data_IF_696449109025
#
_entry.id   IF_696449109025
#
_cell.length_a   1.000
_cell.length_b   1.000
_cell.length_c   1.000
_cell.angle_alpha   90.00
_cell.angle_beta   90.00
_cell.angle_gamma   90.00
#
_symmetry.space_group_name_H-M   'P 1'
#
loop_
_entity.id
_entity.type
_entity.pdbx_description
1 polymer ?
#
# COMPACT_ATOMS: atom_id res chain seq x y z
N UNK A 1 -5.80 2.71 -12.03
CA UNK A 1 -6.41 3.42 -11.04
C UNK A 1 -5.44 3.16 -9.72
N UNK A 2 -4.68 4.42 -9.47
CA UNK A 2 -4.14 4.72 -8.64
C UNK A 2 -4.80 4.61 -6.98
N UNK A 3 -3.64 3.65 -5.74
CA UNK A 3 -4.45 3.58 -4.62
C UNK A 3 -2.93 3.53 -3.39
N UNK A 4 -3.39 4.13 -2.76
CA UNK A 4 -2.52 3.91 -1.51
C UNK A 4 -2.99 2.50 -0.66
N UNK A 5 -1.93 2.20 -0.24
CA UNK A 5 -1.38 0.61 0.08
C UNK A 5 -0.76 0.92 1.06
N UNK A 6 -1.43 0.61 2.47
CA UNK A 6 -0.57 0.67 3.95
C UNK A 6 -0.61 -0.46 4.73
N UNK A 7 0.52 -0.75 4.95
CA UNK A 7 1.21 -1.94 5.29
C UNK A 7 1.23 -2.35 6.70
N UNK A 8 0.99 -2.97 7.87
CA UNK A 8 1.17 -2.62 8.94
C UNK A 8 2.30 -4.17 9.17
N UNK A 9 3.03 -3.94 9.82
CA UNK A 9 3.65 -5.61 9.90
C UNK A 9 4.14 -5.89 11.17
N UNK A 10 3.80 -6.68 12.05
CA UNK A 10 3.94 -7.39 13.07
C UNK A 10 5.44 -7.45 13.73
N UNK A 11 5.98 -7.79 14.99
CA UNK A 11 7.05 -7.88 15.00
C UNK A 11 7.88 -9.44 15.13
N UNK A 12 6.54 -10.21 14.46
CA UNK A 12 7.25 -11.82 14.55
C UNK A 12 6.02 -11.75 12.63
N UNK A 13 6.58 -12.78 12.25
CA UNK A 13 8.43 -13.14 11.83
C UNK A 13 9.09 -11.96 11.44
N UNK A 14 8.86 -11.18 11.16
CA UNK A 14 10.03 -9.67 11.12
C UNK A 14 10.79 -9.65 11.41
N UNK A 15 10.86 -9.83 12.81
CA UNK A 15 11.83 -9.66 13.83
C UNK A 15 13.26 -11.19 14.01
N UNK A 16 12.79 -11.86 13.30
CA UNK A 16 13.66 -13.11 13.04
C UNK A 16 14.36 -12.56 11.88
N UNK A 17 13.80 -12.44 10.66
CA UNK A 17 14.28 -12.33 9.31
C UNK A 17 15.31 -10.75 9.67
N UNK A 18 14.94 -10.25 10.36
CA UNK A 18 15.91 -9.30 10.76
C UNK A 18 17.05 -9.62 10.83
N UNK A 19 17.27 -10.52 12.21
CA UNK A 19 18.14 -10.92 12.47
C UNK A 19 18.67 -11.98 11.88
N UNK A 20 18.62 -12.74 11.00
CA UNK A 20 18.76 -13.65 9.99
C UNK A 20 19.60 -13.06 8.67
N UNK A 21 19.10 -11.80 9.09
CA UNK A 21 19.79 -10.57 7.65
C UNK A 21 18.97 -11.03 6.47
N UNK A 22 17.59 -11.41 6.23
CA UNK A 22 16.48 -11.90 4.98
C UNK A 22 15.63 -10.76 4.57
N UNK A 23 15.17 -9.76 5.85
CA UNK A 23 14.58 -8.65 5.32
C UNK A 23 14.80 -8.17 4.34
N UNK A 24 15.95 -7.62 4.31
CA UNK A 24 16.54 -6.34 3.21
C UNK A 24 15.79 -7.41 1.71
N UNK A 25 16.75 -8.45 1.87
CA UNK A 25 16.36 -9.11 0.51
C UNK A 25 14.85 -9.53 0.30
N UNK A 26 13.88 -9.73 0.88
CA UNK A 26 12.49 -10.01 1.23
C UNK A 26 11.52 -8.83 0.38
N UNK A 27 11.87 -7.67 1.23
CA UNK A 27 11.81 -6.53 0.80
C UNK A 27 12.31 -6.33 -0.90
N UNK A 28 13.41 -6.36 -0.68
CA UNK A 28 13.74 -5.98 -2.12
C UNK A 28 13.20 -6.55 -3.51
N UNK A 29 12.70 -7.69 -3.43
CA UNK A 29 12.25 -9.01 -4.00
C UNK A 29 10.95 -8.59 -4.60
N UNK A 30 9.95 -8.04 -3.47
CA UNK A 30 8.84 -7.63 -3.05
C UNK A 30 8.49 -6.10 -3.92
N UNK A 31 9.26 -5.00 -3.49
CA UNK A 31 9.27 -3.68 -4.32
C UNK A 31 9.45 -3.92 -5.88
N UNK A 32 10.19 -4.82 -6.71
CA UNK A 32 10.76 -5.22 -7.78
C UNK A 32 9.37 -5.77 -8.23
N UNK A 33 9.08 -6.54 -7.93
CA UNK A 33 7.89 -7.13 -8.29
C UNK A 33 6.26 -6.42 -8.35
N UNK A 34 6.44 -5.47 -7.58
CA UNK A 34 5.30 -4.45 -7.32
C UNK A 34 5.42 -3.21 -8.27
N UNK A 35 6.76 -2.91 -8.84
CA UNK A 35 6.79 -1.44 -9.29
C UNK A 35 5.83 -0.43 -9.02
N UNK A 36 5.92 0.04 -7.14
CA UNK A 36 5.23 1.16 -6.72
C UNK A 36 5.71 2.52 -7.17
N UNK A 37 5.19 2.94 -7.69
CA UNK A 37 4.83 4.62 -7.68
C UNK A 37 5.91 5.22 -6.64
N UNK A 38 5.85 5.25 -5.65
CA UNK A 38 6.60 5.99 -4.01
C UNK A 38 6.05 4.60 -3.42
N UNK A 39 6.99 4.76 -2.58
CA UNK A 39 7.14 3.86 -1.29
C UNK A 39 8.09 4.64 -0.29
N UNK A 40 7.66 4.50 0.84
CA UNK A 40 7.88 5.13 2.33
C UNK A 40 8.23 4.10 3.46
N UNK A 41 8.70 3.79 3.97
CA UNK A 41 8.65 3.40 5.30
C UNK A 41 8.16 3.85 6.55
N UNK A 42 7.89 3.99 7.76
CA UNK A 42 6.97 4.45 8.48
C UNK A 42 7.00 4.05 10.00
N UNK A 43 6.57 3.97 11.04
CA UNK A 43 5.78 3.26 12.39
C UNK A 43 4.74 3.71 12.47
N UNK A 44 3.73 2.32 12.35
CA UNK A 44 2.39 3.17 13.46
C UNK A 44 2.24 2.27 14.52
N UNK A 45 1.53 3.14 15.71
CA UNK A 45 1.35 1.97 17.04
C UNK A 45 2.79 1.26 17.16
N UNK A 46 3.76 1.55 17.00
CA UNK A 46 5.02 0.96 17.62
C UNK A 46 5.40 -0.04 17.36
N UNK A 47 4.78 -0.60 15.47
CA UNK A 47 4.92 -1.45 14.70
C UNK A 47 5.64 -0.94 13.80
N UNK A 48 6.33 -1.79 12.53
CA UNK A 48 6.99 -1.32 11.44
C UNK A 48 5.57 -1.00 10.37
N UNK A 49 5.57 -0.09 9.46
CA UNK A 49 4.70 0.43 9.06
C UNK A 49 5.35 0.66 7.31
N UNK A 50 4.69 0.49 6.50
CA UNK A 50 4.96 0.95 5.01
C UNK A 50 3.89 1.86 4.29
N UNK A 51 3.90 2.70 3.61
CA UNK A 51 2.82 3.27 2.50
C UNK A 51 3.76 2.96 1.34
N UNK A 52 2.48 2.48 0.35
CA UNK A 52 3.01 2.82 -0.77
C UNK A 52 1.55 2.76 -1.65
N UNK A 53 2.10 3.82 -3.01
CA UNK A 53 1.46 4.30 -4.25
C UNK A 53 1.29 3.68 -5.34
N UNK A 54 0.80 2.75 -5.63
CA UNK A 54 0.23 1.72 -6.62
C UNK A 54 -0.59 1.69 -7.30
N UNK A 55 -0.58 1.55 -8.95
CA UNK A 55 -1.68 1.67 -10.04
C UNK A 55 -2.23 -0.07 -10.34
N UNK A 56 -2.91 -0.30 -9.96
CA UNK A 56 -4.05 -1.24 -9.82
C UNK A 56 -4.92 -1.63 -11.42
N UNK A 57 -4.78 -2.08 -12.24
CA UNK A 57 -5.47 -1.96 -13.68
C UNK A 57 -6.66 -2.11 -13.53
N UNK A 58 -7.12 -3.27 -12.39
CA UNK A 58 -7.99 -4.49 -12.54
C UNK A 58 -8.19 -4.96 -11.03
N UNK A 59 -9.53 -4.86 -10.78
CA UNK A 59 -9.49 -5.42 -8.84
C UNK A 59 -9.33 -7.22 -8.59
N UNK A 60 -8.63 -7.45 -9.77
CA UNK A 60 -8.49 -9.05 -9.25
C UNK A 60 -6.99 -8.99 -9.24
N UNK A 61 -5.84 -7.78 -9.76
CA UNK A 61 -4.69 -7.66 -9.23
C UNK A 61 -4.30 -7.45 -7.64
N UNK A 62 -5.35 -7.12 -7.18
CA UNK A 62 -5.16 -6.66 -5.45
C UNK A 62 -4.78 -7.41 -5.21
N UNK A 63 -4.59 -9.28 -4.96
CA UNK A 63 -4.06 -10.08 -4.37
C UNK A 63 -2.77 -9.96 -4.31
N UNK A 64 -2.20 -9.40 -5.43
CA UNK A 64 -0.69 -9.44 -6.09
C UNK A 64 -0.27 -8.48 -5.65
N UNK A 65 -0.90 -7.49 -5.19
CA UNK A 65 0.11 -6.60 -3.94
C UNK A 65 0.15 -6.92 -2.52
N UNK A 66 -0.83 -7.15 -2.03
CA UNK A 66 -1.14 -8.15 -0.82
C UNK A 66 -0.54 -9.32 -0.47
N UNK A 67 -0.54 -10.15 -0.95
CA UNK A 67 0.14 -11.59 -0.60
C UNK A 67 1.89 -11.61 -0.34
N UNK A 68 2.10 -10.65 -1.03
CA UNK A 68 3.83 -10.77 -0.38
C UNK A 68 4.13 -10.21 0.42
N UNK A 69 3.41 -9.51 1.01
CA UNK A 69 2.98 -9.40 2.60
C UNK A 69 2.60 -10.18 3.43
N UNK A 70 1.26 -10.36 3.68
CA UNK A 70 0.32 -11.45 3.76
C UNK A 70 1.56 -12.64 3.96
N UNK A 71 1.76 -13.37 3.20
CA UNK A 71 2.61 -14.31 3.45
C UNK A 71 4.15 -14.49 3.72
N UNK A 72 5.11 -13.53 3.87
CA UNK A 72 6.08 -13.29 4.08
C UNK A 72 6.17 -12.92 5.77
N UNK A 73 5.19 -11.50 5.84
CA UNK A 73 5.83 -11.32 7.22
C UNK A 73 4.09 -11.22 8.10
N UNK A 74 3.01 -12.07 7.72
CA UNK A 74 1.66 -11.75 8.30
C UNK A 74 1.21 -10.61 8.44
N UNK A 75 1.81 -9.34 7.15
CA UNK A 75 1.57 -8.04 7.74
C UNK A 75 -0.06 -7.91 7.31
N UNK A 76 -0.77 -7.09 7.69
CA UNK A 76 -2.12 -6.61 7.45
C UNK A 76 -1.74 -5.20 6.34
N UNK A 77 -2.95 -5.01 5.02
CA UNK A 77 -2.64 -4.48 4.01
C UNK A 77 -4.29 -3.33 3.99
N UNK A 78 -3.95 -2.32 3.81
CA UNK A 78 -5.08 -2.01 3.64
C UNK A 78 -5.10 -0.91 1.88
N UNK A 79 -6.29 -0.95 1.57
CA UNK A 79 -6.31 -0.30 0.32
C UNK A 79 -7.31 0.92 0.40
N UNK A 80 -6.92 1.78 -0.12
CA UNK A 80 -7.74 2.90 -0.44
C UNK A 80 -7.51 3.55 -1.70
N UNK A 81 -8.51 3.96 -2.79
CA UNK A 81 -8.81 4.46 -3.52
C UNK A 81 -8.04 6.01 -3.56
N UNK A 82 -7.10 6.51 -4.28
CA UNK A 82 -6.73 8.10 -4.08
C UNK A 82 -7.32 8.73 -5.50
N UNK A 83 -7.15 9.92 -5.23
CA UNK A 83 -7.48 10.96 -6.25
C UNK A 83 -6.50 11.86 -6.00
N UNK A 84 -6.09 12.37 -7.54
CA UNK A 84 -5.08 13.71 -7.83
C UNK A 84 -5.98 14.52 -7.90
N UNK A 85 -5.62 15.84 -7.68
CA UNK A 85 -6.49 17.61 -7.99
C UNK A 85 -7.01 17.54 -9.16
N UNK A 86 -6.50 16.85 -9.91
CA UNK A 86 -6.89 16.94 -11.42
C UNK A 86 -8.36 16.16 -11.38
N UNK A 87 -8.36 14.82 -10.74
CA UNK A 87 -9.51 13.77 -10.88
C UNK A 87 -9.99 14.46 -9.93
N UNK A 88 -10.23 15.06 -8.61
CA UNK A 88 -11.51 15.67 -7.87
C UNK A 88 -12.31 16.86 -8.90
N UNK A 89 -10.78 17.42 -9.88
CA UNK A 89 -11.31 18.61 -10.56
C UNK A 89 -13.07 18.15 -11.51
N UNK A 90 -12.56 16.51 -12.05
CA UNK A 90 -13.35 15.99 -12.67
C UNK A 90 -14.49 15.60 -12.47
N UNK A 91 -14.76 15.47 -10.64
CA UNK A 91 -16.04 14.86 -10.01
C UNK A 91 -17.45 16.06 -10.27
N UNK A 92 -16.81 17.45 -10.53
CA UNK A 92 -17.99 18.40 -10.89
C UNK A 92 -18.56 18.24 -9.49
N UNK A 93 -17.77 18.74 -8.53
CA UNK A 93 -18.18 19.34 -7.06
C UNK A 93 -19.43 20.28 -7.09
N UNK A 94 -19.21 21.51 -7.80
CA UNK A 94 -20.32 22.56 -7.43
C UNK A 94 -21.67 21.74 -8.39
N UNK A 95 -21.50 21.19 -9.20
CA UNK A 95 -22.80 20.63 -10.00
C UNK A 95 -23.57 19.73 -8.36
N UNK A 96 -22.57 19.26 -7.72
CA UNK A 96 -23.07 18.32 -6.72
C UNK A 96 -23.55 19.04 -5.45
N UNK A 97 -22.82 20.46 -5.20
CA UNK A 97 -23.48 20.99 -4.25
C UNK A 97 -24.56 21.97 -4.78
N UNK A 98 -24.82 22.10 -6.09
CA UNK A 98 -26.43 22.43 -6.34
C UNK A 98 -27.48 21.48 -6.33
N UNK A 99 -27.20 20.35 -6.27
CA UNK A 99 -27.48 19.16 -6.50
C UNK A 99 -28.40 18.53 -4.81
N UNK A 100 -27.62 18.41 -4.64
CA UNK A 100 -27.29 18.26 -3.35
C UNK A 100 -27.52 19.46 -1.75
N UNK A 101 -27.14 20.44 -2.04
CA UNK A 101 -27.11 21.65 -0.93
C UNK A 101 -28.64 22.08 -1.17
#
# INVERSE_FOLDING_TARGET
>A
MRMLLTVTIPHAPFNTLVREKKAGTIIGRILEALQPEAVYFTEENGTRGAVLVIDVAEPSQVPSFAEPFFLNFNADCRFRIVMSPEDLGRAGLEALGEQWG
#
